data_IF_155780370217
#
_entry.id   IF_155780370217
#
_cell.length_a   1.000
_cell.length_b   1.000
_cell.length_c   1.000
_cell.angle_alpha   90.00
_cell.angle_beta   90.00
_cell.angle_gamma   90.00
#
_symmetry.space_group_name_H-M   'P 1'
#
loop_
_entity.id
_entity.type
_entity.pdbx_description
1 polymer ?
#
# COMPACT_ATOMS: atom_id res chain seq x y z
N UNK A 1 19.46 -47.54 -11.51
CA UNK A 1 18.53 -46.48 -12.80
C UNK A 1 17.30 -46.04 -12.99
N UNK A 2 17.71 -44.66 -12.71
CA UNK A 2 16.08 -44.16 -13.09
C UNK A 2 15.78 -43.57 -13.99
N UNK A 3 14.36 -43.05 -14.50
CA UNK A 3 14.47 -42.91 -15.97
C UNK A 3 14.77 -41.34 -16.34
N UNK A 4 15.13 -41.21 -17.35
CA UNK A 4 15.53 -39.43 -17.80
C UNK A 4 14.38 -38.78 -17.61
N UNK A 5 14.62 -37.94 -17.30
CA UNK A 5 13.48 -36.52 -17.45
C UNK A 5 13.75 -35.54 -18.82
N UNK A 6 12.81 -36.40 -19.59
CA UNK A 6 12.63 -35.28 -21.06
C UNK A 6 12.24 -33.49 -20.99
N UNK A 7 13.68 -33.19 -21.35
CA UNK A 7 13.47 -31.71 -21.37
C UNK A 7 12.67 -31.59 -22.53
N UNK A 8 11.05 -30.62 -21.96
CA UNK A 8 10.55 -30.02 -23.22
C UNK A 8 11.46 -28.64 -23.54
N UNK A 9 11.02 -28.88 -24.91
CA UNK A 9 11.65 -27.48 -25.63
C UNK A 9 11.03 -25.97 -25.42
N UNK A 10 11.84 -25.07 -24.60
CA UNK A 10 10.77 -23.80 -24.34
C UNK A 10 10.47 -23.34 -25.56
N UNK A 11 9.17 -22.80 -25.38
CA UNK A 11 8.61 -21.84 -26.28
C UNK A 11 9.09 -20.65 -26.92
N UNK A 12 9.34 -20.31 -28.31
CA UNK A 12 9.67 -19.16 -28.77
C UNK A 12 9.80 -18.10 -27.90
N UNK A 13 10.37 -17.19 -27.22
CA UNK A 13 10.25 -15.83 -27.33
C UNK A 13 10.59 -15.23 -28.63
N UNK A 14 9.34 -14.49 -29.37
CA UNK A 14 9.55 -13.55 -30.16
C UNK A 14 8.34 -13.49 -31.03
N UNK A 15 6.85 -12.69 -30.62
CA UNK A 15 5.74 -12.72 -31.19
C UNK A 15 5.53 -11.42 -30.55
N UNK A 16 5.12 -9.74 -31.02
CA UNK A 16 4.70 -9.19 -30.62
C UNK A 16 2.73 -9.04 -30.27
N UNK A 17 2.94 -9.95 -29.16
CA UNK A 17 1.21 -10.02 -29.04
C UNK A 17 0.75 -8.36 -28.93
N UNK A 18 0.16 -7.69 -29.95
CA UNK A 18 -0.47 -6.82 -30.13
C UNK A 18 -2.43 -7.17 -29.66
N UNK A 19 -2.65 -6.88 -28.50
CA UNK A 19 -3.80 -7.26 -28.30
C UNK A 19 -4.66 -5.80 -28.94
N UNK A 20 -5.42 -6.06 -29.80
CA UNK A 20 -6.74 -5.50 -30.33
C UNK A 20 -7.46 -5.45 -30.00
N UNK A 21 -7.74 -5.09 -28.43
CA UNK A 21 -9.25 -4.87 -28.08
C UNK A 21 -9.98 -3.87 -28.79
N UNK A 22 -10.88 -3.89 -29.40
CA UNK A 22 -11.95 -3.09 -29.74
C UNK A 22 -12.49 -2.55 -28.84
N UNK A 23 -12.11 -1.05 -28.75
CA UNK A 23 -12.29 -0.09 -27.49
C UNK A 23 -14.23 -0.38 -28.17
N UNK A 24 -15.01 -0.80 -26.92
CA UNK A 24 -16.44 -0.12 -26.68
C UNK A 24 -16.75 1.27 -27.07
N UNK A 25 -17.31 1.75 -28.34
CA UNK A 25 -17.45 3.11 -28.60
C UNK A 25 -18.89 3.18 -28.28
N UNK A 26 -18.74 3.90 -27.05
CA UNK A 26 -20.19 5.06 -26.51
C UNK A 26 -21.17 4.45 -26.76
N UNK A 27 -21.62 4.59 -24.99
CA UNK A 27 -22.90 4.63 -24.82
C UNK A 27 -22.85 5.74 -23.89
N UNK A 28 -23.53 7.23 -24.52
CA UNK A 28 -23.56 8.00 -24.07
C UNK A 28 -25.11 8.10 -22.73
N UNK A 29 -24.49 7.40 -21.67
CA UNK A 29 -25.91 7.59 -20.76
C UNK A 29 -24.60 8.72 -20.19
N UNK A 30 -25.36 9.96 -20.15
CA UNK A 30 -25.20 11.36 -19.28
C UNK A 30 -24.77 10.89 -17.49
N UNK A 31 -23.60 10.78 -17.18
CA UNK A 31 -23.24 10.74 -15.94
C UNK A 31 -24.17 11.29 -15.00
N UNK A 32 -24.68 11.57 -14.19
CA UNK A 32 -25.57 12.72 -12.79
C UNK A 32 -24.25 13.72 -12.67
N UNK A 33 -24.21 14.65 -13.14
CA UNK A 33 -22.86 15.55 -12.90
C UNK A 33 -22.78 15.34 -10.86
N UNK A 34 -21.79 14.85 -10.35
CA UNK A 34 -21.74 14.82 -9.51
C UNK A 34 -21.34 15.93 -8.69
N UNK A 35 -22.06 16.68 -8.34
CA UNK A 35 -22.04 17.83 -7.27
C UNK A 35 -20.78 17.31 -6.47
N UNK A 36 -19.82 18.33 -6.46
CA UNK A 36 -18.40 18.27 -5.56
C UNK A 36 -19.08 17.84 -4.26
N UNK A 37 -19.03 16.88 -3.90
CA UNK A 37 -19.22 16.99 -2.29
C UNK A 37 -18.44 17.36 -1.88
N UNK A 38 -18.43 18.02 -0.76
CA UNK A 38 -17.07 18.81 0.39
C UNK A 38 -16.69 17.71 1.27
N UNK A 39 -16.84 16.21 1.03
CA UNK A 39 -16.19 15.35 1.83
C UNK A 39 -15.00 15.10 1.89
N UNK A 40 -14.61 15.16 3.22
CA UNK A 40 -12.76 14.99 3.72
C UNK A 40 -12.55 13.55 3.51
N UNK A 41 -11.81 13.07 3.10
CA UNK A 41 -11.49 11.65 2.77
C UNK A 41 -9.90 11.28 3.10
N UNK A 42 -9.37 11.04 4.18
CA UNK A 42 -8.14 10.90 4.40
C UNK A 42 -7.58 9.60 3.90
N UNK A 43 -6.48 10.14 3.64
CA UNK A 43 -5.55 8.54 3.07
C UNK A 43 -4.22 8.00 4.64
N UNK A 44 -5.10 7.13 4.56
CA UNK A 44 -3.96 6.08 6.02
C UNK A 44 -2.88 5.40 4.99
N UNK A 45 -1.68 5.65 5.35
CA UNK A 45 -0.45 5.13 4.82
C UNK A 45 0.13 4.67 5.85
N UNK A 46 0.00 2.47 6.52
CA UNK A 46 0.87 2.18 6.86
C UNK A 46 2.41 1.62 6.84
N UNK A 47 2.83 2.19 7.56
CA UNK A 47 4.87 2.10 7.27
C UNK A 47 5.30 1.53 8.21
N UNK A 48 6.77 0.86 8.72
CA UNK A 48 6.93 0.17 9.51
C UNK A 48 8.61 0.43 9.28
N UNK A 49 8.94 -0.89 9.16
CA UNK A 49 10.71 -0.68 9.18
C UNK A 49 11.65 -0.62 7.59
N UNK A 50 10.72 0.17 6.42
CA UNK A 50 11.22 0.34 5.00
C UNK A 50 11.21 1.95 4.67
N UNK A 51 12.26 2.47 5.40
CA UNK A 51 11.91 4.38 5.55
C UNK A 51 11.95 4.44 3.55
N UNK A 52 12.68 4.16 2.56
CA UNK A 52 12.95 4.18 1.35
C UNK A 52 11.44 3.88 0.60
N UNK A 53 10.79 2.94 1.03
CA UNK A 53 9.47 2.76 0.28
C UNK A 53 8.42 3.46 0.93
N UNK A 54 8.21 3.70 2.14
CA UNK A 54 7.72 4.80 2.72
C UNK A 54 7.68 6.35 2.54
N UNK A 55 8.88 6.81 1.99
CA UNK A 55 9.84 7.87 1.67
C UNK A 55 9.04 7.88 0.08
N UNK A 56 9.29 6.84 -0.78
CA UNK A 56 8.39 6.86 -2.37
C UNK A 56 7.52 7.08 -2.04
N UNK A 57 6.56 6.02 -1.46
CA UNK A 57 5.21 5.80 -1.44
C UNK A 57 4.10 7.53 -1.11
N UNK A 58 4.96 7.69 0.04
CA UNK A 58 4.04 9.48 0.45
C UNK A 58 4.70 10.83 -1.12
N UNK A 59 5.72 10.19 -1.56
CA UNK A 59 5.70 11.46 -2.47
C UNK A 59 4.79 11.03 -3.41
N UNK A 60 4.83 10.12 -4.09
CA UNK A 60 3.57 9.59 -5.53
C UNK A 60 2.55 10.08 -4.66
N UNK A 61 1.74 9.98 -3.54
CA UNK A 61 0.19 10.53 -3.06
C UNK A 61 0.70 11.67 -3.43
N UNK A 62 1.77 12.64 -2.45
CA UNK A 62 1.92 14.09 -2.54
C UNK A 62 1.92 14.89 -3.92
N UNK A 63 2.26 13.83 -5.04
CA UNK A 63 2.04 14.37 -6.74
C UNK A 63 0.82 14.67 -6.94
N UNK A 64 -0.27 13.58 -6.75
CA UNK A 64 -1.42 13.15 -6.93
C UNK A 64 -2.20 13.82 -6.37
N UNK A 65 -2.22 14.52 -4.91
CA UNK A 65 -3.27 14.82 -4.38
C UNK A 65 -3.06 16.47 -4.85
N UNK A 66 -4.61 16.48 -4.94
CA UNK A 66 -5.11 17.83 -5.12
C UNK A 66 -5.42 18.31 -4.27
N UNK A 67 -6.17 18.39 -3.26
CA UNK A 67 -6.10 19.10 -1.76
C UNK A 67 -6.03 18.70 -0.76
N UNK A 68 -5.18 18.83 -0.13
CA UNK A 68 -4.66 18.45 1.60
C UNK A 68 -5.74 18.76 2.27
N UNK A 69 -7.03 19.49 2.11
CA UNK A 69 -7.84 20.00 3.58
C UNK A 69 -8.92 18.74 2.98
N UNK A 70 -9.34 18.02 1.64
CA UNK A 70 -9.89 17.36 1.22
C UNK A 70 -9.41 15.45 1.47
N UNK A 71 -8.26 15.54 0.78
CA UNK A 71 -7.45 14.31 1.47
C UNK A 71 -5.96 14.22 2.18
N UNK A 72 -6.10 14.43 3.57
CA UNK A 72 -5.28 14.61 4.02
C UNK A 72 -4.84 13.51 4.16
N UNK A 73 -3.39 12.90 4.23
CA UNK A 73 -2.74 12.30 4.73
C UNK A 73 -2.21 11.64 6.25
N UNK A 74 -2.61 10.48 6.21
CA UNK A 74 -2.06 10.43 7.76
C UNK A 74 -1.03 8.84 7.80
N UNK A 75 -0.06 8.91 8.61
CA UNK A 75 1.00 8.14 8.43
C UNK A 75 0.97 7.13 9.56
N UNK A 76 0.75 5.77 9.86
CA UNK A 76 0.58 5.22 10.83
C UNK A 76 1.00 4.12 10.80
N UNK A 77 2.62 4.40 11.86
CA UNK A 77 3.64 3.43 11.68
C UNK A 77 3.80 2.22 12.96
N UNK A 78 4.21 1.27 12.67
CA UNK A 78 4.68 0.23 13.61
C UNK A 78 6.18 0.24 14.16
N UNK A 79 6.87 -1.51 14.92
CA UNK A 79 8.23 -1.77 14.29
C UNK A 79 9.11 -0.45 15.48
N UNK A 80 8.72 0.80 16.03
CA UNK A 80 9.75 1.90 16.39
C UNK A 80 10.73 1.96 16.01
N UNK A 81 10.76 1.53 14.62
CA UNK A 81 11.99 2.14 13.44
C UNK A 81 12.29 3.37 13.68
N UNK A 82 13.23 4.29 14.52
CA UNK A 82 13.99 5.17 14.37
C UNK A 82 13.75 6.00 13.22
N UNK A 83 14.83 5.26 11.91
CA UNK A 83 14.72 6.20 10.59
C UNK A 83 13.42 6.07 9.80
N UNK A 84 12.97 5.53 9.64
CA UNK A 84 11.17 5.42 9.38
C UNK A 84 10.53 6.46 10.17
N UNK A 85 10.81 6.79 11.07
CA UNK A 85 9.59 7.72 11.54
C UNK A 85 10.32 8.97 11.69
N UNK A 86 11.70 9.17 11.44
CA UNK A 86 12.31 10.55 11.12
C UNK A 86 11.80 11.06 9.26
N UNK A 87 11.88 9.97 8.88
CA UNK A 87 11.52 10.07 7.01
C UNK A 87 10.09 10.51 7.13
N UNK A 88 9.28 10.07 8.39
CA UNK A 88 7.66 10.47 7.82
C UNK A 88 7.82 12.13 9.26
N UNK A 89 8.32 12.20 9.84
CA UNK A 89 8.59 13.46 10.15
C UNK A 89 8.94 14.48 9.51
N UNK A 90 9.98 14.11 8.05
CA UNK A 90 10.43 14.81 7.81
C UNK A 90 9.42 15.67 6.51
N UNK A 91 8.48 15.00 6.18
CA UNK A 91 7.37 15.53 5.71
C UNK A 91 6.34 16.53 6.25
N UNK A 92 6.75 17.13 7.55
CA UNK A 92 6.64 17.90 7.67
C UNK A 92 4.63 18.42 7.74
N UNK A 93 4.43 19.79 7.29
CA UNK A 93 2.86 20.13 7.11
C UNK A 93 2.30 19.71 5.72
N UNK A 94 3.30 19.06 4.88
CA UNK A 94 2.76 18.04 3.89
C UNK A 94 1.45 16.51 4.45
N UNK A 95 2.19 16.25 5.38
CA UNK A 95 1.32 14.80 5.94
C UNK A 95 0.50 15.86 7.16
N UNK A 96 -1.14 15.49 7.70
CA UNK A 96 -1.75 15.58 8.76
C UNK A 96 -1.11 15.37 10.03
N UNK A 97 -0.72 13.97 10.22
CA UNK A 97 -0.46 13.77 11.52
C UNK A 97 0.37 12.36 11.58
N UNK A 98 1.39 11.81 12.35
CA UNK A 98 1.77 10.60 12.91
C UNK A 98 0.92 9.98 13.54
N UNK A 99 0.43 8.93 13.38
CA UNK A 99 0.42 7.92 14.38
C UNK A 99 1.11 6.58 14.48
N UNK A 100 1.97 6.72 15.90
CA UNK A 100 2.98 5.50 15.95
C UNK A 100 2.50 4.46 17.33
N UNK A 101 2.52 2.79 17.06
CA UNK A 101 1.69 2.53 17.61
C UNK A 101 2.53 1.76 18.78
N UNK A 102 1.84 1.69 19.92
CA UNK A 102 2.50 2.07 21.37
C UNK A 102 2.89 0.49 21.56
N UNK A 103 4.29 0.32 22.13
CA UNK A 103 4.45 -0.94 22.19
C UNK A 103 3.59 -1.64 23.16
N UNK A 104 2.73 -2.45 22.63
CA UNK A 104 1.86 -3.69 23.20
C UNK A 104 2.47 -4.99 23.73
N UNK A 105 4.06 -5.10 23.50
CA UNK A 105 4.36 -6.04 24.20
C UNK A 105 4.42 -7.60 22.90
N UNK A 106 5.04 -8.38 23.06
CA UNK A 106 4.96 -9.60 22.09
C UNK A 106 3.54 -10.34 21.84
N UNK A 107 3.34 -10.62 20.67
CA UNK A 107 1.75 -10.96 20.14
C UNK A 107 2.06 -12.30 20.58
N UNK A 108 1.38 -12.87 21.30
CA UNK A 108 0.56 -14.70 21.55
C UNK A 108 0.34 -14.72 19.82
N UNK A 109 0.93 -16.19 19.48
CA UNK A 109 0.93 -16.68 18.38
C UNK A 109 0.90 -17.90 18.77
N UNK A 110 -0.27 -18.66 18.12
CA UNK A 110 -0.41 -20.38 18.58
C UNK A 110 1.48 -20.68 17.91
N UNK A 111 1.78 -22.01 18.90
CA UNK A 111 2.77 -22.61 18.12
C UNK A 111 3.10 -22.91 16.44
N UNK A 112 1.88 -23.61 16.39
CA UNK A 112 1.35 -24.18 15.08
C UNK A 112 0.61 -22.99 13.74
N UNK A 113 1.49 -21.49 14.08
CA UNK A 113 1.62 -20.56 13.45
C UNK A 113 2.12 -19.44 13.75
N UNK A 114 3.31 -19.89 14.46
CA UNK A 114 4.79 -18.83 14.32
C UNK A 114 5.23 -18.39 13.38
N UNK A 115 5.45 -19.45 12.36
CA UNK A 115 5.29 -18.58 11.13
C UNK A 115 4.22 -17.27 10.72
N UNK A 116 3.44 -17.20 11.02
CA UNK A 116 2.96 -16.11 10.87
C UNK A 116 3.00 -14.99 11.69
N UNK A 117 3.47 -15.05 12.26
CA UNK A 117 3.62 -13.94 13.62
C UNK A 117 3.89 -12.30 12.80
N UNK A 118 4.24 -12.37 11.85
CA UNK A 118 3.83 -11.09 10.83
C UNK A 118 2.49 -10.70 10.40
N UNK A 119 1.88 -11.59 10.16
CA UNK A 119 0.44 -11.14 9.76
C UNK A 119 -0.72 -10.72 11.25
N UNK A 120 -0.19 -11.58 12.60
CA UNK A 120 -0.68 -11.13 13.65
C UNK A 120 0.19 -10.11 14.25
N UNK A 121 0.95 -8.82 13.85
CA UNK A 121 1.24 -7.62 14.31
C UNK A 121 0.69 -7.22 12.80
N UNK A 122 0.59 -7.19 11.41
CA UNK A 122 0.26 -6.58 10.81
C UNK A 122 -1.84 -6.22 11.21
N UNK A 123 -2.46 -7.20 11.64
CA UNK A 123 -3.76 -7.00 12.00
C UNK A 123 -3.90 -6.04 13.21
N UNK A 124 -3.08 -6.09 14.45
CA UNK A 124 -2.89 -5.34 15.51
C UNK A 124 -2.43 -4.32 15.12
N UNK A 125 -1.82 -3.98 13.85
CA UNK A 125 -1.41 -2.79 13.59
C UNK A 125 -2.44 -1.55 12.72
N UNK A 126 -3.45 -2.77 12.26
CA UNK A 126 -4.66 -1.85 11.33
C UNK A 126 -5.71 -1.52 12.79
N UNK A 127 -5.69 -2.61 13.37
CA UNK A 127 -7.26 -2.78 14.38
C UNK A 127 -6.56 -1.70 15.59
N UNK A 128 -5.60 -0.97 15.46
CA UNK A 128 -5.06 0.46 16.73
C UNK A 128 -5.57 1.52 15.62
N UNK A 129 -5.03 1.63 14.02
CA UNK A 129 -5.30 2.52 13.16
C UNK A 129 -6.54 3.03 12.92
N UNK A 130 -7.28 2.47 12.79
CA UNK A 130 -8.68 2.60 11.94
C UNK A 130 -9.93 2.07 12.86
#
# INVERSE_FOLDING_TARGET
HGPMSKHEPGLPIDKPINPKFPLPVTSTKSHPSISKTNTILPVVVFGCNRPRALQTHVEALLRIRKDPELHPIIISLDCHNDETIQVAKNFGDKIKTIIELPDLGPIHVPSQFEHMSGYYKIARHYNYSI
#
